data_IF_002428194565
#
_entry.id   IF_002428194565
#
_cell.length_a   1.000
_cell.length_b   1.000
_cell.length_c   1.000
_cell.angle_alpha   90.00
_cell.angle_beta   90.00
_cell.angle_gamma   90.00
#
_symmetry.space_group_name_H-M   'P 1'
#
loop_
_entity.id
_entity.type
_entity.pdbx_description
1 polymer ?
#
# COMPACT_ATOMS: atom_id res chain seq x y z
N UNK A 1 -5.37 38.39 1.91
CA UNK A 1 -6.19 37.36 2.21
C UNK A 1 -6.52 36.07 1.08
N UNK A 2 -5.23 35.37 1.01
CA UNK A 2 -5.21 34.31 -0.11
C UNK A 2 -6.57 33.68 -0.07
N UNK A 3 -7.19 33.61 -1.40
CA UNK A 3 -8.41 32.85 -1.70
C UNK A 3 -8.01 31.69 -2.01
N UNK A 4 -8.48 31.00 -0.92
CA UNK A 4 -8.24 29.38 -1.13
C UNK A 4 -9.02 28.78 -2.24
N UNK A 5 -8.35 28.65 -3.68
CA UNK A 5 -9.78 28.32 -4.56
C UNK A 5 -9.94 26.95 -3.99
N UNK A 6 -11.17 26.58 -4.50
CA UNK A 6 -12.39 25.73 -3.81
C UNK A 6 -11.35 24.67 -5.06
N UNK A 7 -10.77 23.36 -4.75
CA UNK A 7 -10.96 22.48 -5.44
C UNK A 7 -11.66 21.47 -5.40
N UNK A 8 -12.30 21.67 -6.82
CA UNK A 8 -13.67 20.53 -6.64
C UNK A 8 -13.11 19.28 -7.88
N UNK A 9 -12.25 18.70 -6.66
CA UNK A 9 -11.94 17.23 -7.58
C UNK A 9 -11.81 16.67 -5.99
N UNK A 10 -12.25 15.76 -5.90
CA UNK A 10 -11.86 14.97 -4.32
C UNK A 10 -10.20 14.76 -4.33
N UNK A 11 -10.11 15.55 -2.94
CA UNK A 11 -8.56 15.49 -2.90
C UNK A 11 -8.64 13.80 -1.97
N UNK A 12 -8.04 12.80 -2.61
CA UNK A 12 -7.89 11.91 -1.91
C UNK A 12 -6.56 11.63 -1.22
N UNK A 13 -6.98 11.92 0.71
CA UNK A 13 -6.36 11.95 1.34
C UNK A 13 -5.17 10.63 1.62
N UNK A 14 -4.10 10.79 2.33
CA UNK A 14 -3.16 9.53 2.09
C UNK A 14 -3.71 8.58 3.37
N UNK A 15 -4.79 9.06 3.80
CA UNK A 15 -5.55 7.35 4.06
C UNK A 15 -6.44 6.78 3.62
N UNK A 16 -7.14 7.96 2.96
CA UNK A 16 -7.40 7.25 1.68
C UNK A 16 -7.01 6.29 0.64
N UNK A 17 -6.33 6.61 0.20
CA UNK A 17 -5.28 5.77 -0.24
C UNK A 17 -4.81 4.43 0.29
N UNK A 18 -4.05 5.05 1.61
CA UNK A 18 -4.03 3.61 2.37
C UNK A 18 -5.32 2.02 2.56
N UNK A 19 -6.25 2.52 2.70
CA UNK A 19 -7.54 1.99 3.03
C UNK A 19 -7.84 1.74 1.28
N UNK A 20 -7.91 1.92 0.21
CA UNK A 20 -7.97 1.75 -1.12
C UNK A 20 -6.84 0.63 -1.27
N UNK A 21 -5.40 1.13 -1.20
CA UNK A 21 -4.79 -0.02 -1.14
C UNK A 21 -4.90 -1.56 -0.41
N UNK A 22 -5.12 -1.61 0.86
CA UNK A 22 -5.81 -2.87 1.82
C UNK A 22 -6.57 -3.19 1.19
N UNK A 23 -8.03 -2.68 0.79
CA UNK A 23 -9.20 -2.98 -0.16
C UNK A 23 -8.87 -3.87 -1.41
N UNK A 24 -7.77 -3.35 -2.03
CA UNK A 24 -7.23 -4.14 -3.30
C UNK A 24 -6.51 -5.60 -3.04
N UNK A 25 -5.45 -5.19 -1.76
CA UNK A 25 -5.16 -6.85 -1.78
C UNK A 25 -5.99 -7.87 -1.30
N UNK A 26 -6.63 -7.10 -0.20
CA UNK A 26 -8.15 -8.13 0.04
C UNK A 26 -9.07 -8.25 -1.29
N UNK A 27 -9.07 -7.74 -1.92
CA UNK A 27 -10.01 -8.00 -3.10
C UNK A 27 -9.12 -8.91 -4.02
N UNK A 28 -8.00 -8.60 -4.15
CA UNK A 28 -7.16 -9.72 -5.06
C UNK A 28 -6.80 -11.01 -4.54
N UNK A 29 -6.93 -11.17 -3.25
CA UNK A 29 -6.87 -12.92 -2.24
C UNK A 29 -7.92 -13.52 -2.61
N UNK A 30 -9.01 -12.79 -2.40
CA UNK A 30 -10.66 -13.31 -2.87
C UNK A 30 -10.65 -13.75 -4.45
N UNK A 31 -9.98 -13.37 -5.28
CA UNK A 31 -9.80 -13.32 -7.00
C UNK A 31 -9.03 -14.79 -6.82
N UNK A 32 -7.90 -15.18 -6.42
CA UNK A 32 -7.07 -16.26 -6.16
C UNK A 32 -7.78 -17.47 -6.13
N UNK A 33 -8.84 -16.94 -5.08
CA UNK A 33 -9.82 -18.11 -4.83
C UNK A 33 -10.34 -18.45 -5.59
N UNK A 34 -11.25 -17.79 -6.34
CA UNK A 34 -11.95 -18.21 -7.79
C UNK A 34 -11.54 -18.27 -8.70
N UNK A 35 -9.97 -18.11 -8.62
CA UNK A 35 -9.61 -18.73 -10.10
C UNK A 35 -9.44 -19.68 -10.79
N UNK A 36 -9.30 -20.54 -11.56
CA UNK A 36 -8.70 -21.85 -11.86
C UNK A 36 -7.19 -21.65 -12.51
N UNK A 37 -7.09 -20.53 -13.12
CA UNK A 37 -5.89 -21.20 -14.00
C UNK A 37 -5.05 -20.23 -12.96
N UNK A 38 -3.43 -20.93 -12.67
CA UNK A 38 -2.44 -20.82 -12.10
C UNK A 38 -1.89 -19.84 -11.96
N UNK A 39 -1.69 -19.44 -13.56
CA UNK A 39 -0.91 -18.14 -13.92
C UNK A 39 -1.50 -17.34 -13.41
N UNK A 40 -3.29 -17.05 -14.01
CA UNK A 40 -3.73 -16.20 -13.38
C UNK A 40 -3.77 -15.86 -11.13
N UNK A 41 -4.06 -16.98 -10.41
CA UNK A 41 -3.18 -16.95 -9.34
C UNK A 41 -1.92 -16.23 -9.13
N UNK A 42 -1.31 -16.46 -9.76
CA UNK A 42 -0.35 -15.67 -9.36
C UNK A 42 0.05 -14.21 -9.68
N UNK A 43 -0.42 -13.92 -10.92
CA UNK A 43 -0.72 -12.47 -11.22
C UNK A 43 -1.28 -11.87 -10.12
N UNK A 44 -2.68 -12.61 -9.49
CA UNK A 44 -3.28 -12.03 -8.74
C UNK A 44 -2.45 -11.71 -7.19
N UNK A 45 -1.84 -12.75 -6.86
CA UNK A 45 -0.90 -12.98 -5.27
C UNK A 45 0.18 -11.52 -5.55
N UNK A 46 0.91 -11.86 -7.08
CA UNK A 46 1.60 -10.50 -7.26
C UNK A 46 1.25 -8.93 -6.77
N UNK A 47 -0.23 -8.83 -7.44
CA UNK A 47 -0.68 -7.49 -7.66
C UNK A 47 -1.44 -7.03 -6.19
N UNK A 48 -1.68 -8.20 -5.05
CA UNK A 48 -1.86 -8.28 -3.74
C UNK A 48 -0.96 -7.82 -2.70
N UNK A 49 0.86 -8.22 -3.58
CA UNK A 49 1.82 -7.82 -2.82
C UNK A 49 1.89 -6.92 -3.22
N UNK A 50 1.64 -6.20 -4.06
CA UNK A 50 2.22 -4.75 -4.41
C UNK A 50 1.35 -3.68 -3.86
N UNK A 51 0.14 -3.66 -3.73
CA UNK A 51 -0.80 -3.22 -2.95
C UNK A 51 -0.26 -3.33 -1.36
N UNK A 52 0.34 -4.60 -0.66
CA UNK A 52 0.67 -4.35 0.61
C UNK A 52 2.14 -3.43 0.70
N UNK A 53 2.88 -3.46 -0.12
CA UNK A 53 4.12 -2.71 -0.38
C UNK A 53 4.07 -1.31 -0.47
N UNK A 54 3.17 -0.84 -1.23
CA UNK A 54 2.86 0.68 -1.29
C UNK A 54 1.93 1.27 -0.07
N UNK A 55 1.06 0.61 0.77
CA UNK A 55 0.44 0.91 2.15
C UNK A 55 1.44 0.93 3.39
N UNK A 56 2.64 -0.33 3.55
CA UNK A 56 3.34 -0.33 4.48
C UNK A 56 4.75 0.86 4.00
N UNK A 57 4.75 1.35 2.67
CA UNK A 57 5.87 2.47 2.58
C UNK A 57 4.85 3.73 2.57
N UNK A 58 3.47 3.68 2.52
CA UNK A 58 2.78 4.62 2.98
C UNK A 58 2.81 5.63 4.49
N UNK A 59 2.49 4.17 5.34
CA UNK A 59 2.59 4.06 6.67
C UNK A 59 3.73 4.46 7.22
N UNK A 60 4.69 3.56 6.74
CA UNK A 60 6.25 4.39 7.20
C UNK A 60 6.62 5.64 6.59
N UNK A 61 5.79 6.30 5.69
CA UNK A 61 5.87 7.74 5.98
C UNK A 61 5.49 8.53 6.54
N UNK A 62 4.24 8.01 7.40
CA UNK A 62 2.96 8.68 7.75
C UNK A 62 3.76 8.81 9.55
N UNK A 63 4.42 7.52 9.81
CA UNK A 63 4.84 7.17 10.96
C UNK A 63 6.05 7.34 10.99
N UNK A 64 7.15 7.32 10.24
CA UNK A 64 8.49 7.96 10.08
C UNK A 64 8.99 9.12 10.46
N UNK A 65 8.17 10.46 10.99
CA UNK A 65 8.38 11.66 11.75
C UNK A 65 8.38 11.89 13.34
N UNK A 66 8.55 10.17 13.93
CA UNK A 66 9.21 9.87 14.79
C UNK A 66 10.25 8.80 14.98
N UNK A 67 11.05 9.41 14.56
CA UNK A 67 12.21 8.43 14.85
C UNK A 67 12.42 6.63 15.78
N UNK A 68 12.15 5.65 14.94
CA UNK A 68 12.37 4.58 15.57
C UNK A 68 13.36 3.91 15.34
N UNK A 69 14.53 3.78 15.99
CA UNK A 69 15.83 2.86 15.70
C UNK A 69 15.50 1.62 14.75
N UNK A 70 16.52 1.37 13.43
CA UNK A 70 16.63 0.60 13.07
C UNK A 70 16.22 -1.06 13.24
N UNK A 71 15.27 -1.26 13.03
CA UNK A 71 14.79 -2.86 13.04
C UNK A 71 15.19 -3.40 12.25
N UNK A 72 16.42 -4.16 12.08
CA UNK A 72 17.19 -5.46 11.16
C UNK A 72 18.28 -5.24 11.41
N UNK A 73 18.91 -6.87 12.00
CA UNK A 73 19.84 -6.97 12.55
C UNK A 73 21.25 -6.83 10.62
N UNK A 74 21.97 -6.34 10.87
CA UNK A 74 23.01 -5.88 10.04
C UNK A 74 24.08 -7.16 9.88
N UNK A 75 23.67 -8.29 8.95
CA UNK A 75 24.43 -9.17 8.72
C UNK A 75 24.30 -9.63 7.45
N UNK A 76 24.90 -8.66 6.74
CA UNK A 76 25.66 -8.52 4.85
C UNK A 76 26.92 -7.97 4.91
N UNK A 77 27.99 -8.73 5.80
CA UNK A 77 29.75 -8.14 5.64
C UNK A 77 30.20 -9.72 5.87
N UNK A 78 30.11 -10.80 4.79
CA UNK A 78 31.81 -11.29 4.04
C UNK A 78 31.76 -11.47 2.66
#
# INVERSE_FOLDING_TARGET
MCHHSKLNGTVFGIHDWLNYLQDQAVKYRKLVEQADDPFVKAELLALASVCDEIADNIEDHLTGGEDPAPRGPSSWLS
#
